data_IF_402189395600
#
_entry.id   IF_402189395600
#
_cell.length_a   1.000
_cell.length_b   1.000
_cell.length_c   1.000
_cell.angle_alpha   90.00
_cell.angle_beta   90.00
_cell.angle_gamma   90.00
#
_symmetry.space_group_name_H-M   'P 1'
#
loop_
_entity.id
_entity.type
_entity.pdbx_description
1 polymer ?
#
# COMPACT_ATOMS: atom_id res chain seq x y z
N UNK A 1 -2.64 15.03 -3.10
CA UNK A 1 -2.90 13.57 -3.21
C UNK A 1 -1.96 12.36 -3.30
N UNK A 2 -1.83 11.42 -2.47
CA UNK A 2 -0.23 10.79 -2.49
C UNK A 2 -0.16 9.80 -3.34
N UNK A 3 -1.17 9.10 -4.30
CA UNK A 3 -1.03 9.21 -5.77
C UNK A 3 -1.61 9.17 -7.03
N UNK A 4 -1.23 9.05 -7.67
CA UNK A 4 -1.71 9.28 -9.34
C UNK A 4 -2.49 7.84 -9.51
N UNK A 5 -3.56 7.34 -9.77
CA UNK A 5 -3.94 5.91 -10.55
C UNK A 5 -4.50 5.91 -11.82
N UNK A 6 -4.56 5.04 -12.57
CA UNK A 6 -4.70 4.74 -14.23
C UNK A 6 -5.78 3.11 -14.27
N UNK A 7 -5.71 3.26 -15.52
CA UNK A 7 -5.68 1.50 -16.24
C UNK A 7 -6.92 1.01 -15.74
N UNK A 8 -7.72 2.06 -15.53
CA UNK A 8 -9.35 1.56 -15.43
C UNK A 8 -9.60 1.54 -16.93
N UNK A 9 -10.29 0.34 -17.39
CA UNK A 9 -10.67 0.01 -18.78
C UNK A 9 -11.88 0.70 -19.16
N UNK A 10 -12.90 0.76 -18.06
CA UNK A 10 -14.05 1.58 -18.30
C UNK A 10 -14.05 3.37 -18.53
N UNK A 11 -13.07 3.80 -18.21
CA UNK A 11 -12.36 5.00 -18.16
C UNK A 11 -12.31 5.80 -19.58
N UNK A 12 -12.44 4.59 -20.72
CA UNK A 12 -12.07 4.92 -21.86
C UNK A 12 -12.76 5.04 -22.48
N UNK A 13 -13.94 5.69 -22.24
CA UNK A 13 -15.88 6.12 -22.49
C UNK A 13 -16.12 6.69 -21.94
N UNK A 14 -15.28 6.78 -20.32
CA UNK A 14 -16.63 7.28 -19.24
C UNK A 14 -16.72 8.98 -19.65
N UNK A 15 -18.23 8.97 -18.86
CA UNK A 15 -18.76 10.27 -19.15
C UNK A 15 -17.89 10.96 -17.98
N UNK A 16 -18.30 12.96 -18.17
CA UNK A 16 -17.94 13.70 -17.24
C UNK A 16 -18.35 13.35 -16.20
N UNK A 17 -17.45 13.33 -14.69
CA UNK A 17 -18.29 13.31 -13.30
C UNK A 17 -18.99 11.86 -13.06
N UNK A 18 -18.59 10.64 -14.20
CA UNK A 18 -18.91 9.43 -13.99
C UNK A 18 -18.06 8.66 -12.86
N UNK A 19 -18.30 7.91 -11.93
CA UNK A 19 -17.49 7.25 -10.96
C UNK A 19 -16.49 6.18 -11.45
N UNK A 20 -15.29 6.09 -11.07
CA UNK A 20 -14.18 5.17 -11.55
C UNK A 20 -13.58 4.61 -10.52
N UNK A 21 -12.65 3.32 -10.95
CA UNK A 21 -11.43 2.73 -10.26
C UNK A 21 -12.34 1.22 -9.92
N UNK A 22 -13.43 1.04 -10.29
CA UNK A 22 -13.88 -0.32 -10.37
C UNK A 22 -14.12 -1.50 -11.55
N UNK A 23 -13.35 -0.63 -12.61
CA UNK A 23 -13.62 -1.01 -14.01
C UNK A 23 -12.16 -2.26 -13.70
N UNK A 24 -12.70 -3.63 -14.29
CA UNK A 24 -11.28 -4.60 -14.14
C UNK A 24 -11.53 -5.84 -15.42
N UNK A 25 -10.58 -6.16 -15.58
CA UNK A 25 -10.81 -7.69 -16.49
C UNK A 25 -11.27 -8.75 -15.93
N UNK A 26 -11.77 -10.01 -16.55
CA UNK A 26 -11.79 -11.20 -15.61
C UNK A 26 -10.80 -11.99 -15.10
N UNK A 27 -9.84 -11.32 -15.20
CA UNK A 27 -8.61 -11.79 -14.56
C UNK A 27 -7.61 -10.81 -13.85
N UNK A 28 -7.21 -11.68 -12.50
CA UNK A 28 -5.85 -11.05 -11.76
C UNK A 28 -4.71 -11.55 -11.86
N UNK A 29 -3.94 -10.63 -11.33
CA UNK A 29 -2.43 -11.32 -11.76
C UNK A 29 -1.70 -11.56 -10.21
N UNK A 30 -1.34 -12.81 -9.49
CA UNK A 30 -0.90 -13.45 -8.97
C UNK A 30 0.31 -12.10 -8.34
N UNK A 31 0.16 -11.92 -6.70
CA UNK A 31 1.22 -11.29 -5.72
C UNK A 31 2.55 -10.69 -5.82
N UNK A 32 3.30 -10.10 -6.33
CA UNK A 32 4.83 -10.49 -6.38
C UNK A 32 5.48 -9.31 -5.29
N UNK A 33 5.09 -9.53 -4.27
CA UNK A 33 5.69 -8.87 -3.10
C UNK A 33 7.11 -8.92 -2.56
N UNK A 34 8.05 -8.28 -2.91
CA UNK A 34 9.50 -8.43 -2.06
C UNK A 34 9.26 -7.52 -1.28
N UNK A 35 9.98 -7.29 0.12
CA UNK A 35 10.96 -6.48 0.64
C UNK A 35 11.65 -4.98 0.14
N UNK A 36 12.01 -5.49 -0.91
CA UNK A 36 13.45 -4.45 -1.22
C UNK A 36 12.35 -3.44 -2.81
N UNK A 37 11.23 -3.91 -2.65
CA UNK A 37 10.39 -3.12 -3.24
C UNK A 37 9.25 -2.42 -2.65
N UNK A 38 9.52 -1.07 -2.44
CA UNK A 38 8.75 -0.18 -1.56
C UNK A 38 8.47 0.56 -2.37
N UNK A 39 7.15 1.56 -1.75
CA UNK A 39 6.37 2.69 -2.10
C UNK A 39 7.38 4.25 -1.94
N UNK A 40 8.32 4.02 -2.04
CA UNK A 40 8.87 5.17 -2.45
C UNK A 40 8.33 5.92 -3.92
N UNK A 41 8.79 7.42 -3.57
CA UNK A 41 8.30 8.40 -4.72
C UNK A 41 8.68 8.42 -6.07
N UNK A 42 7.79 7.86 -7.21
CA UNK A 42 8.22 7.54 -8.60
C UNK A 42 8.11 6.28 -8.67
N UNK A 43 7.73 5.09 -7.30
CA UNK A 43 7.65 4.03 -7.72
C UNK A 43 6.26 3.69 -8.71
N UNK A 44 5.90 2.54 -9.36
CA UNK A 44 5.20 2.28 -10.30
C UNK A 44 4.33 1.32 -9.44
N UNK A 45 3.04 0.85 -9.26
CA UNK A 45 2.71 -0.08 -8.60
C UNK A 45 1.52 -0.81 -9.06
N UNK A 46 0.89 -1.63 -8.66
CA UNK A 46 -0.62 -2.78 -9.37
C UNK A 46 -1.32 -1.93 -8.29
N UNK A 47 -2.93 -2.04 -8.75
CA UNK A 47 -3.93 -1.60 -7.76
C UNK A 47 -4.30 -3.08 -7.41
N UNK A 48 -4.97 -3.02 -6.57
CA UNK A 48 -5.89 -4.01 -6.04
C UNK A 48 -7.00 -3.85 -5.38
N UNK A 49 -7.92 -4.83 -5.09
CA UNK A 49 -8.82 -4.89 -3.69
C UNK A 49 -8.65 -4.99 -2.41
N UNK A 50 -9.37 -4.77 -1.90
CA UNK A 50 -8.82 -4.54 -0.03
C UNK A 50 -8.47 -6.04 0.20
N UNK A 51 -8.24 -6.74 1.13
CA UNK A 51 -7.86 -8.05 2.09
C UNK A 51 -9.12 -8.67 2.42
N UNK A 52 -10.19 -7.97 2.64
CA UNK A 52 -11.61 -8.85 2.60
C UNK A 52 -12.12 -9.29 1.43
N UNK A 53 -11.64 -8.86 0.51
CA UNK A 53 -12.03 -9.22 -0.86
C UNK A 53 -11.14 -10.23 -1.68
N UNK A 54 -10.02 -9.55 -1.38
CA UNK A 54 -8.84 -10.29 -1.58
C UNK A 54 -7.61 -10.64 -0.84
N UNK A 55 -7.59 -11.72 0.15
CA UNK A 55 -6.82 -12.37 0.49
C UNK A 55 -5.36 -12.31 0.37
N UNK A 56 -5.48 -12.72 -0.85
CA UNK A 56 -4.34 -13.31 -2.06
C UNK A 56 -3.98 -12.35 -2.28
N UNK A 57 -4.44 -10.72 -2.09
CA UNK A 57 -3.51 -9.83 -2.37
C UNK A 57 -2.87 -9.50 -3.72
N UNK A 58 -3.63 -10.12 -5.09
CA UNK A 58 -3.62 -10.67 -6.35
C UNK A 58 -3.74 -9.12 -6.80
N UNK A 59 -3.18 -8.73 -7.73
CA UNK A 59 -3.18 -7.51 -8.43
C UNK A 59 -3.84 -7.59 -9.39
N UNK A 60 -4.56 -6.31 -9.76
CA UNK A 60 -5.34 -5.84 -10.99
C UNK A 60 -4.26 -6.22 -12.09
N UNK A 61 -5.05 -6.19 -12.87
CA UNK A 61 -4.67 -6.93 -14.33
C UNK A 61 -4.63 -5.45 -15.40
N UNK A 62 -5.06 -4.58 -14.95
CA UNK A 62 -4.83 -3.35 -15.61
C UNK A 62 -4.89 -2.25 -14.81
N UNK A 63 -5.45 -1.75 -13.94
CA UNK A 63 -5.10 -0.40 -13.01
C UNK A 63 -3.72 -0.60 -12.18
N UNK A 64 -3.25 0.08 -11.68
CA UNK A 64 -1.71 0.57 -11.15
C UNK A 64 -2.06 2.48 -11.10
N UNK A 65 -0.89 2.33 -10.28
CA UNK A 65 -1.09 3.93 -9.90
C UNK A 65 0.55 4.40 -9.66
N UNK A 66 0.98 5.68 -9.59
CA UNK A 66 2.52 6.25 -9.41
C UNK A 66 2.44 6.79 -8.27
N UNK A 67 3.26 6.48 -7.51
CA UNK A 67 3.64 7.11 -6.07
C UNK A 67 4.35 8.46 -6.20
N UNK A 68 2.96 9.32 -5.50
CA UNK A 68 3.67 10.98 -5.80
C UNK A 68 4.01 11.21 -4.53
N UNK A 69 3.69 10.34 -3.36
CA UNK A 69 4.21 10.74 -2.18
C UNK A 69 4.21 11.77 -1.20
N UNK A 70 4.79 11.61 0.03
CA UNK A 70 5.06 13.17 1.15
C UNK A 70 6.05 12.52 1.68
N UNK A 71 7.37 13.45 1.52
CA UNK A 71 8.30 13.35 2.44
C UNK A 71 7.90 13.25 3.98
N UNK A 72 8.32 12.29 5.04
CA UNK A 72 7.94 12.37 6.46
C UNK A 72 8.88 12.19 6.97
N UNK A 73 8.86 12.88 8.26
CA UNK A 73 9.50 12.97 9.25
C UNK A 73 10.25 11.68 10.04
N UNK A 74 11.31 12.24 11.33
CA UNK A 74 12.13 10.87 11.42
C UNK A 74 10.80 9.88 12.70
N UNK A 75 10.02 11.14 13.15
CA UNK A 75 8.60 11.36 13.94
C UNK A 75 7.75 10.09 13.33
N UNK A 76 7.31 10.56 11.68
CA UNK A 76 6.43 10.15 11.38
C UNK A 76 6.67 8.34 11.03
N UNK A 77 8.35 8.11 10.82
CA UNK A 77 8.70 6.67 11.02
C UNK A 77 8.34 6.09 12.05
N UNK A 78 8.70 6.95 12.99
CA UNK A 78 9.07 5.74 14.22
C UNK A 78 7.77 6.09 14.37
N UNK A 79 6.51 6.41 14.40
CA UNK A 79 5.40 6.40 14.67
C UNK A 79 4.36 4.73 13.61
N UNK A 80 5.08 5.42 12.38
CA UNK A 80 4.72 3.82 11.66
C UNK A 80 5.01 2.58 11.61
N UNK A 81 6.58 2.60 12.30
CA UNK A 81 7.19 1.19 12.69
C UNK A 81 6.64 1.03 14.07
N UNK A 82 6.24 1.61 15.10
CA UNK A 82 5.33 1.30 16.33
C UNK A 82 3.85 0.69 15.97
N UNK A 83 3.16 1.46 15.80
CA UNK A 83 1.78 1.38 14.66
C UNK A 83 1.80 -0.36 14.06
N UNK A 84 2.72 -0.79 13.06
CA UNK A 84 3.02 -1.67 12.52
C UNK A 84 3.07 -3.05 13.82
N UNK A 85 4.05 -2.71 14.74
CA UNK A 85 4.49 -3.40 15.64
C UNK A 85 3.65 -3.94 16.65
N UNK A 86 3.05 -2.98 17.00
CA UNK A 86 1.29 -3.11 17.71
C UNK A 86 0.56 -3.80 16.97
N UNK A 87 0.23 -3.67 15.74
CA UNK A 87 -0.61 -4.65 14.89
C UNK A 87 -0.15 -6.14 14.76
N UNK A 88 1.58 -6.19 14.42
CA UNK A 88 1.69 -7.26 14.70
C UNK A 88 1.90 -8.62 16.32
N UNK A 89 1.81 -7.68 17.29
CA UNK A 89 1.52 -7.81 18.44
C UNK A 89 0.22 -8.36 19.02
N UNK A 90 -0.90 -7.85 18.40
CA UNK A 90 -1.94 -7.77 18.31
C UNK A 90 -2.48 -9.24 17.75
N UNK A 91 -1.87 -9.39 16.35
CA UNK A 91 -2.46 -10.50 15.56
C UNK A 91 -1.41 -11.62 16.25
N UNK A 92 -0.41 -11.45 16.77
CA UNK A 92 0.32 -12.63 17.45
C UNK A 92 -0.69 -12.95 18.61
N UNK A 93 -1.02 -12.16 19.50
CA UNK A 93 -1.69 -12.11 20.31
C UNK A 93 -3.29 -13.04 20.09
N UNK A 94 -4.01 -12.88 18.88
CA UNK A 94 -4.81 -13.19 18.36
C UNK A 94 -4.64 -14.97 17.89
N UNK A 95 -3.72 -15.23 17.47
CA UNK A 95 -3.29 -16.36 16.70
C UNK A 95 -2.92 -17.43 17.85
N UNK A 96 -2.41 -16.68 19.53
CA UNK A 96 -2.34 -17.87 20.26
C UNK A 96 -3.49 -18.11 20.97
N UNK A 97 -4.55 -16.89 21.32
CA UNK A 97 -5.92 -17.09 21.68
C UNK A 97 -7.07 -17.97 20.83
N UNK A 98 -6.77 -17.96 19.85
CA UNK A 98 -7.62 -18.53 18.88
C UNK A 98 -7.66 -19.71 18.26
N UNK A 99 -6.52 -20.77 19.06
CA UNK A 99 -7.08 -21.96 18.46
C UNK A 99 -7.89 -23.08 19.17
N UNK A 100 -8.79 -23.06 18.51
CA UNK A 100 -9.94 -23.81 18.59
C UNK A 100 -9.90 -24.77 19.98
N UNK A 101 -9.59 -24.38 20.98
CA UNK A 101 -9.75 -25.12 22.26
C UNK A 101 -10.27 -24.33 23.70
N UNK A 102 -11.23 -24.83 23.61
CA UNK A 102 -11.98 -24.53 25.36
C UNK A 102 -11.50 -24.57 26.37
N UNK A 103 -10.78 -24.24 27.08
CA UNK A 103 -10.23 -24.02 28.18
C UNK A 103 -9.60 -22.93 28.98
N UNK A 104 -10.48 -22.44 29.98
CA UNK A 104 -10.07 -21.05 31.02
C UNK A 104 -9.59 -19.92 30.44
N UNK A 105 -10.40 -18.93 29.71
CA UNK A 105 -9.75 -17.93 29.43
C UNK A 105 -8.84 -16.64 30.23
N UNK A 106 -8.78 -16.99 31.42
CA UNK A 106 -8.14 -15.69 32.38
C UNK A 106 -6.92 -16.26 32.62
N UNK A 107 -6.41 -17.52 32.49
CA UNK A 107 -4.76 -18.13 32.98
C UNK A 107 -4.59 -18.18 31.01
N UNK A 108 -4.69 -18.22 30.15
CA UNK A 108 -4.32 -18.44 29.05
C UNK A 108 -3.47 -16.53 28.76
N UNK A 109 -4.70 -15.48 29.15
CA UNK A 109 -4.16 -14.19 28.50
C UNK A 109 -2.73 -13.90 29.17
N UNK A 110 -2.18 -14.36 30.32
CA UNK A 110 -0.99 -13.62 30.80
C UNK A 110 -0.05 -14.66 30.36
N UNK A 111 0.14 -16.03 30.42
CA UNK A 111 1.15 -16.70 29.33
C UNK A 111 1.11 -16.28 27.92
N UNK A 112 0.16 -16.14 27.45
CA UNK A 112 -0.03 -15.44 26.23
C UNK A 112 0.70 -14.05 25.35
N UNK A 113 0.40 -13.17 26.31
CA UNK A 113 1.11 -11.97 26.25
C UNK A 113 2.11 -12.48 26.47
N UNK A 114 2.80 -12.45 27.21
CA UNK A 114 4.42 -12.89 27.72
C UNK A 114 4.74 -13.67 26.26
N UNK A 115 4.06 -14.60 25.67
CA UNK A 115 4.77 -15.55 24.47
C UNK A 115 5.05 -14.02 23.48
N UNK A 116 3.84 -13.34 23.13
CA UNK A 116 3.82 -12.31 22.29
C UNK A 116 4.61 -10.85 22.55
N UNK A 117 4.99 -11.11 23.65
CA UNK A 117 6.28 -10.07 23.80
C UNK A 117 7.17 -10.45 23.53
N UNK A 118 7.62 -11.44 23.50
CA UNK A 118 8.71 -12.40 23.59
C UNK A 118 9.21 -12.42 21.80
N UNK A 119 7.82 -12.55 21.51
CA UNK A 119 8.16 -12.95 19.77
C UNK A 119 8.22 -11.26 19.22
N UNK A 120 7.38 -9.84 19.83
CA UNK A 120 7.63 -8.79 19.11
C UNK A 120 9.07 -8.25 19.43
N UNK A 121 9.62 -8.56 20.68
CA UNK A 121 11.36 -7.88 21.26
C UNK A 121 12.35 -9.18 20.41
N UNK A 122 12.18 -9.94 19.80
CA UNK A 122 12.58 -10.94 18.38
C UNK A 122 12.29 -10.15 17.09
N UNK A 123 11.08 -10.33 16.55
CA UNK A 123 10.75 -10.04 15.36
C UNK A 123 10.13 -8.11 14.92
N UNK A 124 10.66 -7.38 15.46
CA UNK A 124 10.32 -5.87 15.66
C UNK A 124 10.69 -5.41 14.23
N UNK A 125 9.87 -4.77 13.74
CA UNK A 125 9.94 -4.25 12.12
C UNK A 125 10.48 -3.13 12.68
N UNK A 126 11.74 -2.76 11.61
CA UNK A 126 11.84 -1.32 11.97
C UNK A 126 12.20 -1.23 9.79
N UNK A 127 12.41 -0.45 9.41
CA UNK A 127 12.85 0.62 8.51
C UNK A 127 13.97 -0.10 7.70
N UNK A 128 14.93 -0.35 7.28
CA UNK A 128 15.84 -0.28 6.58
C UNK A 128 16.77 1.02 6.94
N UNK A 129 17.83 1.64 6.93
CA UNK A 129 18.19 2.90 7.05
C UNK A 129 18.34 3.35 5.42
N UNK A 130 18.26 2.40 4.63
CA UNK A 130 18.20 3.25 3.12
C UNK A 130 17.05 3.47 2.87
N UNK A 131 15.92 2.51 3.39
CA UNK A 131 14.69 2.77 3.02
C UNK A 131 13.95 4.14 4.24
N UNK A 132 14.61 4.56 5.03
CA UNK A 132 14.60 5.76 6.18
C UNK A 132 15.16 6.70 5.46
N UNK A 133 16.22 6.33 5.05
CA UNK A 133 16.85 8.29 4.13
C UNK A 133 15.94 8.30 2.45
N UNK A 134 15.36 7.12 1.95
CA UNK A 134 15.04 7.65 0.79
C UNK A 134 13.32 7.92 1.42
N UNK A 135 12.69 7.87 2.47
CA UNK A 135 11.39 8.12 3.28
C UNK A 135 11.76 10.10 3.38
N UNK A 136 12.63 9.93 3.89
CA UNK A 136 12.66 11.49 4.87
C UNK A 136 12.92 12.46 3.50
N UNK A 137 14.29 12.03 2.37
CA UNK A 137 14.63 13.37 1.37
C UNK A 137 13.49 13.26 0.45
N UNK A 138 13.19 12.15 0.26
CA UNK A 138 12.00 11.99 -1.16
C UNK A 138 11.26 11.58 -1.24
N UNK A 139 10.42 10.95 0.19
CA UNK A 139 9.04 10.73 0.38
C UNK A 139 8.31 9.67 -0.21
N UNK A 140 7.04 8.96 0.32
CA UNK A 140 6.68 7.92 -0.50
C UNK A 140 5.43 7.44 0.43
N UNK A 141 4.57 6.18 0.14
CA UNK A 141 3.64 5.91 1.26
C UNK A 141 4.10 4.80 2.06
N UNK A 142 5.06 4.64 2.54
CA UNK A 142 5.40 3.22 3.39
C UNK A 142 4.10 2.51 4.25
N UNK A 143 2.81 2.98 4.02
CA UNK A 143 1.82 1.80 4.71
C UNK A 143 1.39 1.11 3.78
N UNK A 144 1.79 0.82 2.51
CA UNK A 144 1.55 0.02 1.29
C UNK A 144 2.57 -0.67 1.18
N UNK A 145 3.91 -0.65 1.65
CA UNK A 145 5.00 -1.52 1.73
C UNK A 145 4.84 -2.78 2.22
N UNK A 146 4.81 -4.05 1.46
CA UNK A 146 4.91 -5.18 1.84
C UNK A 146 3.36 -5.67 2.01
N UNK A 147 2.18 -4.97 0.68
CA UNK A 147 0.96 -5.37 0.92
C UNK A 147 0.59 -5.19 -0.52
N UNK A 148 1.55 -4.44 -1.55
CA UNK A 148 1.31 -4.23 -2.56
C UNK A 148 2.25 -4.53 -3.90
N UNK A 149 1.96 -4.95 -4.87
CA UNK A 149 3.21 -4.98 -6.09
C UNK A 149 4.17 -4.40 -6.93
N UNK A 150 5.17 -3.71 -6.40
CA UNK A 150 5.79 -2.63 -6.77
C UNK A 150 6.51 -3.60 -8.08
N UNK A 151 6.50 -2.65 -9.40
CA UNK A 151 6.83 -3.89 -10.33
C UNK A 151 7.38 -2.66 -11.12
N UNK A 152 7.66 -1.53 -10.97
CA UNK A 152 8.98 -0.62 -11.89
C UNK A 152 9.10 0.72 -11.15
N UNK A 153 9.70 1.62 -12.18
CA UNK A 153 9.58 3.20 -11.17
C UNK A 153 9.67 4.70 -12.17
N UNK A 154 9.38 5.46 -12.40
CA UNK A 154 9.58 6.58 -13.44
C UNK A 154 10.80 7.03 -12.81
N UNK A 155 11.56 7.22 -14.04
CA UNK A 155 12.63 7.22 -13.90
C UNK A 155 13.36 8.79 -14.79
N UNK A 156 12.26 9.17 -15.28
CA UNK A 156 11.97 10.41 -16.31
C UNK A 156 10.99 11.44 -16.01
N UNK A 157 10.50 11.90 -16.34
CA UNK A 157 8.90 12.52 -16.59
C UNK A 157 8.19 12.87 -14.74
N UNK A 158 9.00 12.82 -13.88
CA UNK A 158 8.26 13.31 -12.43
C UNK A 158 7.21 14.83 -11.99
N UNK A 159 7.82 15.81 -13.43
CA UNK A 159 7.37 17.21 -13.11
C UNK A 159 5.82 16.74 -13.98
N UNK A 160 5.63 15.77 -14.22
CA UNK A 160 4.52 15.31 -15.16
C UNK A 160 3.40 15.04 -14.39
N UNK A 161 4.02 13.78 -13.19
CA UNK A 161 3.07 13.38 -12.29
C UNK A 161 3.07 14.67 -11.43
N UNK A 162 3.70 15.23 -11.36
CA UNK A 162 3.86 16.33 -9.86
C UNK A 162 2.49 17.09 -10.26
N UNK A 163 2.20 17.72 -11.78
CA UNK A 163 1.19 18.54 -12.40
C UNK A 163 -0.01 17.80 -11.81
N UNK A 164 0.09 16.30 -12.22
CA UNK A 164 -1.50 15.56 -12.25
C UNK A 164 -1.66 15.76 -10.99
N UNK A 165 -1.22 15.31 -9.94
CA UNK A 165 -0.84 14.94 -8.32
C UNK A 165 -1.70 16.54 -7.81
N UNK A 166 -1.46 17.61 -8.66
CA UNK A 166 -1.65 18.71 -7.98
C UNK A 166 -3.17 19.30 -8.74
N UNK A 167 -3.91 18.68 -9.90
CA UNK A 167 -4.97 19.02 -10.05
C UNK A 167 -5.86 19.11 -9.44
N UNK A 168 -7.17 19.81 -9.65
CA UNK A 168 -8.17 20.04 -8.61
C UNK A 168 -9.45 18.60 -8.90
N UNK A 169 -9.45 18.41 -8.11
CA UNK A 169 -10.60 16.83 -8.27
C UNK A 169 -11.88 17.55 -7.75
N UNK A 170 -13.19 16.17 -8.56
CA UNK A 170 -14.65 16.19 -7.76
C UNK A 170 -14.13 15.45 -6.22
N UNK A 171 -15.27 14.90 -5.74
CA UNK A 171 -15.59 14.41 -4.72
C UNK A 171 -15.24 13.03 -3.93
N UNK A 172 -14.38 12.50 -5.51
CA UNK A 172 -14.71 11.15 -5.99
C UNK A 172 -13.12 10.94 -5.83
N UNK A 173 -11.97 12.25 -6.05
CA UNK A 173 -10.90 12.09 -6.35
C UNK A 173 -10.51 11.97 -7.53
N UNK A 174 -11.55 12.14 -8.30
CA UNK A 174 -11.26 12.17 -9.80
C UNK A 174 -10.68 13.37 -10.80
N UNK A 175 -9.89 13.97 -10.92
CA UNK A 175 -9.49 14.99 -11.88
C UNK A 175 -10.83 15.68 -12.52
N UNK A 176 -10.96 16.72 -12.45
CA UNK A 176 -12.58 17.31 -13.06
C UNK A 176 -11.87 17.50 -14.22
N UNK A 177 -11.02 17.63 -14.77
CA UNK A 177 -10.75 17.76 -16.49
C UNK A 177 -9.91 16.04 -16.59
N UNK A 178 -10.47 15.28 -17.44
CA UNK A 178 -10.07 14.28 -17.86
C UNK A 178 -8.49 14.19 -18.09
N UNK A 179 -7.52 13.40 -17.94
CA UNK A 179 -6.10 13.22 -18.50
C UNK A 179 -5.88 11.74 -18.94
N UNK A 180 -5.63 11.67 -20.75
CA UNK A 180 -5.46 10.62 -20.93
C UNK A 180 -4.56 10.14 -21.16
N UNK A 181 -3.85 9.06 -21.27
CA UNK A 181 -2.48 8.65 -21.40
C UNK A 181 -2.56 7.72 -22.93
N UNK A 182 -1.13 7.77 -23.64
CA UNK A 182 -0.86 6.34 -24.28
C UNK A 182 0.51 5.21 -23.85
N UNK A 183 0.18 4.15 -24.17
CA UNK A 183 1.42 3.61 -23.91
C UNK A 183 2.25 3.02 -25.23
N UNK A 184 3.42 3.20 -24.97
CA UNK A 184 4.12 2.92 -26.48
C UNK A 184 5.28 1.71 -25.44
N UNK A 185 5.27 0.45 -26.02
CA UNK A 185 5.95 -0.80 -25.76
C UNK A 185 7.04 -0.38 -26.86
N UNK A 186 8.37 0.05 -26.28
CA UNK A 186 9.41 0.04 -27.56
C UNK A 186 10.38 -1.19 -27.19
#
# INVERSE_FOLDING_TARGET
>A
MLLVQGGDPDSRTAQPGQYLGEGELPYSIPAEIKPQFYHKRGALAAARESDNVNPEKKSSSTQFYIVHGTNLTEEDLNTIEQKKNDLLFTRKLEEIINPSNSLSIAVKTDSAIEIAKKHQQKNQFKFSSNQRKTYLHSGGVPRLDQNYTVFGEVVEGMEVVDKIANLQTDGNDRPIEDIKFTITIK
#
